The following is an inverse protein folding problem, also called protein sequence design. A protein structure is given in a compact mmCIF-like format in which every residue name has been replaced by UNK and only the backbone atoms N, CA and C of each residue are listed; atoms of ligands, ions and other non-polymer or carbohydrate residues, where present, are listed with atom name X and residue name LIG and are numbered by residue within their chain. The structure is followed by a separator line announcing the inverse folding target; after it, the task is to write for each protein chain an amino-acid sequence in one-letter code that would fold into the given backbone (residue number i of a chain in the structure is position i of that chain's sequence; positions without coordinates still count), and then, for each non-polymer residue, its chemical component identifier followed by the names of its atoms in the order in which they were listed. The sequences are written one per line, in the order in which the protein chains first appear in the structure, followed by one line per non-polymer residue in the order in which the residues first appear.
data_IF_714955819347
#
_entry.id   IF_714955819347
#
_cell.length_a   1.000
_cell.length_b   1.000
_cell.length_c   1.000
_cell.angle_alpha   90.00
_cell.angle_beta   90.00
_cell.angle_gamma   90.00
#
_symmetry.space_group_name_H-M   'P 1'
#
loop_
_entity.id
_entity.type
_entity.pdbx_description
1 polymer ?
#
# COMPACT_ATOMS: atom_id res chain seq x y z
N UNK A 1 -28.51 1.86 -5.24
CA UNK A 1 -27.64 1.13 -5.47
C UNK A 1 -26.68 -0.03 -5.38
N UNK A 2 -26.72 -0.54 -6.32
CA UNK A 2 -24.95 -1.66 -6.33
C UNK A 2 -24.12 -1.17 -7.40
N UNK A 3 -22.94 -1.96 -6.26
CA UNK A 3 -22.18 -2.01 -7.21
C UNK A 3 -21.15 -3.87 -6.80
N UNK A 4 -20.94 -3.95 -8.18
CA UNK A 4 -20.15 -4.76 -8.67
C UNK A 4 -18.67 -4.80 -9.62
N UNK A 5 -17.81 -5.35 -8.36
CA UNK A 5 -16.13 -5.04 -9.17
C UNK A 5 -15.75 -6.84 -8.74
N UNK A 6 -14.65 -6.72 -9.68
CA UNK A 6 -13.85 -8.57 -9.84
C UNK A 6 -12.95 -8.09 -8.73
N UNK A 7 -12.25 -6.90 -8.98
CA UNK A 7 -11.32 -6.65 -7.95
C UNK A 7 -11.48 -5.38 -7.46
N UNK A 8 -10.93 -5.23 -6.23
CA UNK A 8 -10.40 -3.79 -5.73
C UNK A 8 -9.67 -2.57 -6.57
N UNK A 9 -9.17 -3.59 -6.98
CA UNK A 9 -7.71 -2.53 -8.01
C UNK A 9 -8.30 -1.85 -8.90
N UNK A 10 -9.30 -2.61 -9.79
CA UNK A 10 -10.12 -1.59 -10.70
C UNK A 10 -11.23 -0.50 -10.31
N UNK A 11 -11.83 -0.67 -8.75
CA UNK A 11 -12.36 0.41 -8.72
C UNK A 11 -10.64 1.35 -8.11
N UNK A 12 -9.88 1.18 -7.97
CA UNK A 12 -8.61 2.11 -7.56
C UNK A 12 -7.78 2.48 -8.94
N UNK A 13 -8.31 2.46 -9.81
CA UNK A 13 -7.13 2.08 -11.25
C UNK A 13 -8.37 3.32 -11.87
N UNK A 14 -9.76 3.15 -11.71
CA UNK A 14 -10.79 4.34 -12.38
C UNK A 14 -10.67 5.62 -11.22
N UNK A 15 -11.18 5.84 -9.73
CA UNK A 15 -11.09 6.45 -9.14
C UNK A 15 -9.99 6.95 -8.38
N UNK A 16 -8.79 6.36 -8.68
CA UNK A 16 -7.70 6.79 -7.87
C UNK A 16 -7.40 5.85 -6.69
N UNK A 17 -6.01 5.70 -5.88
CA UNK A 17 -6.07 5.03 -4.18
C UNK A 17 -7.29 5.76 -3.08
N UNK A 18 -7.70 6.71 -3.23
CA UNK A 18 -8.07 7.40 -2.15
C UNK A 18 -9.71 8.09 -2.69
N UNK A 19 -10.35 7.01 -2.81
CA UNK A 19 -11.56 6.82 -3.11
C UNK A 19 -12.33 6.23 -1.59
N UNK A 20 -13.37 7.41 -1.78
CA UNK A 20 -14.47 7.05 -1.01
C UNK A 20 -15.84 6.33 -1.19
N UNK A 21 -15.39 5.55 -2.46
CA UNK A 21 -16.36 4.71 -2.94
C UNK A 21 -16.93 3.52 -1.57
N UNK A 22 -15.77 2.90 -1.65
CA UNK A 22 -15.72 2.18 -0.29
C UNK A 22 -16.54 2.65 1.03
N UNK A 23 -15.76 2.96 1.41
CA UNK A 23 -16.36 3.92 2.61
C UNK A 23 -18.45 4.28 2.77
N UNK A 24 -18.63 4.95 1.61
CA UNK A 24 -19.94 5.11 1.36
C UNK A 24 -20.68 3.67 1.09
N UNK A 25 -20.59 2.84 1.05
CA UNK A 25 -20.65 1.28 0.61
C UNK A 25 -21.10 0.61 2.72
N UNK A 26 -22.98 0.75 3.01
CA UNK A 26 -22.82 0.22 4.11
C UNK A 26 -23.18 -1.37 4.26
N UNK A 27 -23.35 -1.53 3.23
CA UNK A 27 -22.97 -3.23 3.14
C UNK A 27 -21.83 -3.55 1.81
N UNK A 28 -21.10 -4.63 2.47
CA UNK A 28 -20.11 -4.98 1.57
C UNK A 28 -20.22 -6.53 1.37
N UNK A 29 -20.22 -7.04 0.42
CA UNK A 29 -20.01 -8.63 -0.11
C UNK A 29 -18.71 -8.71 -0.70
N UNK A 30 -18.32 -9.73 0.11
CA UNK A 30 -16.87 -9.91 -0.58
C UNK A 30 -16.63 -11.72 -0.84
N UNK A 31 -16.42 -11.87 -1.68
CA UNK A 31 -16.26 -13.48 -2.11
C UNK A 31 -14.47 -13.78 -2.23
N UNK A 32 -14.50 -15.66 -2.02
CA UNK A 32 -13.19 -15.90 -2.73
C UNK A 32 -12.13 -15.04 -3.72
N UNK A 33 -11.35 -14.14 -3.99
CA UNK A 33 -10.08 -13.10 -4.67
C UNK A 33 -9.42 -14.05 -4.61
N UNK A 34 -8.87 -13.87 -6.20
CA UNK A 34 -7.55 -14.36 -6.04
C UNK A 34 -6.33 -12.88 -5.94
N UNK A 35 -6.24 -12.04 -5.46
CA UNK A 35 -5.66 -10.85 -5.55
C UNK A 35 -5.29 -10.66 -3.98
N UNK A 36 -4.14 -10.93 -3.81
CA UNK A 36 -3.74 -10.48 -2.47
C UNK A 36 -3.68 -9.35 -1.29
N UNK A 37 -4.28 -8.51 -2.26
CA UNK A 37 -3.91 -6.96 -1.78
C UNK A 37 -5.52 -6.65 -1.56
N UNK A 38 -6.13 -6.84 -2.63
CA UNK A 38 -7.36 -7.08 -2.55
C UNK A 38 -8.18 -8.26 -0.85
N UNK A 39 -7.64 -9.03 -0.73
CA UNK A 39 -7.49 -10.35 0.36
C UNK A 39 -7.19 -9.59 1.71
N UNK A 40 -5.63 -8.80 1.63
CA UNK A 40 -5.42 -7.99 2.60
C UNK A 40 -6.31 -6.82 3.52
N UNK A 41 -6.86 -6.06 2.46
CA UNK A 41 -7.92 -5.07 2.37
C UNK A 41 -9.20 -5.75 3.17
N UNK A 42 -9.99 -6.66 2.64
CA UNK A 42 -11.15 -7.60 3.35
C UNK A 42 -10.97 -8.12 4.85
N UNK A 43 -9.27 -8.77 4.95
CA UNK A 43 -8.65 -8.94 6.35
C UNK A 43 -8.92 -8.05 7.28
N UNK A 44 -8.39 -6.99 7.06
CA UNK A 44 -8.20 -5.52 8.00
C UNK A 44 -9.82 -5.10 8.07
N UNK A 45 -10.46 -5.28 6.76
CA UNK A 45 -11.92 -4.59 7.04
C UNK A 45 -12.50 -5.60 8.56
N UNK A 46 -12.08 -6.91 8.19
CA UNK A 46 -12.88 -7.72 9.34
C UNK A 46 -12.06 -7.59 10.88
N UNK A 47 -11.41 -7.17 10.91
CA UNK A 47 -10.62 -6.84 12.28
C UNK A 47 -9.76 -8.26 12.26
N UNK A 48 -9.66 -7.97 13.77
CA UNK A 48 -9.17 -9.29 14.91
C UNK A 48 -10.15 -9.44 15.75
N UNK A 49 -9.16 -11.18 15.72
CA UNK A 49 -10.17 -11.57 17.00
C UNK A 49 -9.14 -11.77 18.35
N UNK A 50 -9.71 -12.41 19.50
CA UNK A 50 -8.88 -13.04 20.48
C UNK A 50 -8.87 -14.60 20.36
N UNK A 51 -7.85 -14.97 20.52
CA UNK A 51 -7.29 -16.49 20.45
C UNK A 51 -6.81 -17.00 21.37
N UNK A 52 -7.34 -17.92 22.67
CA UNK A 52 -6.50 -18.30 23.45
C UNK A 52 -5.85 -19.69 23.39
N UNK A 53 -4.52 -19.24 23.44
CA UNK A 53 -3.08 -20.37 22.87
C UNK A 53 -3.12 -21.28 24.69
N UNK A 54 -3.37 -22.10 25.14
CA UNK A 54 -2.61 -23.29 25.77
C UNK A 54 -1.71 -23.77 25.76
N UNK A 55 -0.78 -23.42 26.20
CA UNK A 55 0.87 -23.87 26.34
C UNK A 55 1.32 -25.00 27.25
N UNK A 56 1.61 -26.49 26.96
CA UNK A 56 1.56 -27.29 28.18
C UNK A 56 3.00 -27.69 28.01
N UNK A 57 3.66 -27.19 29.61
CA UNK A 57 4.93 -27.64 29.83
C UNK A 57 4.90 -28.74 30.42
N UNK A 58 5.37 -29.55 30.29
CA UNK A 58 5.85 -30.87 31.06
C UNK A 58 7.32 -30.82 31.33
N UNK A 59 7.06 -30.72 32.89
CA UNK A 59 8.39 -30.60 34.28
C UNK A 59 8.93 -32.34 34.11
N UNK A 60 9.36 -32.72 34.12
CA UNK A 60 10.39 -33.88 34.86
C UNK A 60 11.28 -34.63 34.09
N UNK A 61 11.78 -35.74 34.85
CA UNK A 61 12.57 -36.78 33.95
C UNK A 61 12.07 -37.87 33.43
N UNK A 62 12.57 -37.93 32.39
CA UNK A 62 11.64 -38.72 30.97
C UNK A 62 11.83 -40.50 31.42
N UNK A 63 12.64 -40.65 32.81
CA UNK A 63 12.43 -41.93 33.39
C UNK A 63 12.32 -42.28 34.48
N UNK A 64 11.73 -40.84 34.93
CA UNK A 64 10.94 -41.19 36.66
C UNK A 64 9.77 -41.92 36.42
N UNK A 65 9.17 -43.19 37.16
CA UNK A 65 7.94 -43.76 37.76
C UNK A 65 6.63 -43.15 37.80
N UNK A 66 6.96 -41.76 38.37
CA UNK A 66 5.77 -40.47 38.39
C UNK A 66 6.44 -39.64 37.93
N UNK A 67 5.89 -39.04 36.92
CA UNK A 67 6.09 -38.00 35.85
C UNK A 67 5.60 -36.32 37.09
N UNK A 68 6.19 -35.83 37.21
CA UNK A 68 6.60 -34.54 38.16
C UNK A 68 5.85 -33.76 37.69
N UNK A 69 4.42 -32.82 37.52
CA UNK A 69 4.02 -31.48 37.17
C UNK A 69 4.09 -31.52 35.77
N UNK A 70 3.09 -31.01 35.67
CA UNK A 70 2.21 -30.50 34.36
C UNK A 70 1.90 -28.90 34.22
N UNK A 71 2.63 -27.96 33.40
CA UNK A 71 2.14 -26.52 33.22
C UNK A 71 1.19 -26.47 32.70
N UNK A 72 0.44 -25.84 32.75
CA UNK A 72 -0.34 -25.43 32.01
C UNK A 72 -0.45 -23.96 31.79
N UNK A 73 0.10 -23.25 30.96
CA UNK A 73 -0.06 -21.61 31.17
C UNK A 73 -0.98 -21.44 30.06
N UNK A 74 -1.90 -20.74 29.85
CA UNK A 74 -2.80 -19.84 29.20
C UNK A 74 -2.48 -18.64 28.85
N UNK A 75 -2.30 -18.36 27.51
CA UNK A 75 -2.06 -16.80 26.93
C UNK A 75 -3.32 -16.76 25.20
N UNK A 76 -4.01 -15.22 26.25
CA UNK A 76 -4.35 -14.50 24.85
C UNK A 76 -3.26 -13.78 24.10
N UNK A 77 -4.02 -14.10 22.79
CA UNK A 77 -3.28 -13.69 21.48
C UNK A 77 -3.68 -13.03 20.77
N UNK A 78 -4.11 -11.89 19.93
CA UNK A 78 -4.44 -11.23 18.80
C UNK A 78 -4.26 -11.87 17.54
N UNK A 79 -5.29 -12.24 16.89
CA UNK A 79 -5.01 -12.70 15.44
C UNK A 79 -6.00 -12.32 14.17
N UNK A 80 -6.10 -11.77 13.06
CA UNK A 80 -7.11 -11.76 11.93
C UNK A 80 -7.83 -12.47 12.15
N UNK A 81 -9.13 -11.97 12.33
CA UNK A 81 -10.31 -12.71 12.14
C UNK A 81 -10.43 -13.77 11.01
N UNK A 82 -9.94 -13.25 10.14
CA UNK A 82 -9.98 -14.55 8.98
C UNK A 82 -9.20 -13.64 8.01
N UNK A 83 -7.56 -14.59 8.01
CA UNK A 83 -6.47 -14.04 7.30
C UNK A 83 -6.30 -14.02 6.11
N UNK A 84 -5.42 -13.12 5.22
CA UNK A 84 -5.88 -13.01 3.94
C UNK A 84 -5.32 -14.48 2.91
N UNK A 85 -4.88 -15.32 3.58
CA UNK A 85 -4.66 -16.68 2.99
C UNK A 85 -5.88 -17.26 3.05
N UNK A 86 -6.87 -17.40 4.40
CA UNK A 86 -8.31 -17.66 4.11
C UNK A 86 -9.25 -17.43 3.75
N UNK A 87 -9.06 -16.13 3.34
CA UNK A 87 -9.97 -15.34 1.95
C UNK A 87 -9.59 -15.51 0.78
N UNK A 88 -8.98 -16.02 0.40
CA UNK A 88 -7.95 -16.50 -1.18
C UNK A 88 -8.95 -17.67 -0.68
N UNK A 89 -8.19 -18.61 0.30
CA UNK A 89 -9.08 -19.88 0.02
C UNK A 89 -10.67 -20.23 1.13
N UNK A 90 -11.27 -19.42 0.48
CA UNK A 90 -12.57 -19.23 1.06
C UNK A 90 -13.50 -20.18 0.15
N UNK A 91 -14.24 -20.89 0.41
CA UNK A 91 -15.26 -22.01 -0.44
C UNK A 91 -15.71 -21.43 -1.22
N UNK A 92 -16.36 -21.57 -2.67
CA UNK A 92 -16.66 -21.37 -3.75
C UNK A 92 -18.38 -20.87 -3.90
N UNK A 93 -18.73 -21.71 -2.69
CA UNK A 93 -20.05 -21.58 -1.99
C UNK A 93 -20.26 -20.42 -0.95
N UNK A 94 -19.30 -20.05 -0.62
CA UNK A 94 -19.53 -19.39 0.77
C UNK A 94 -18.77 -17.51 0.28
N UNK A 95 -19.38 -16.59 1.15
CA UNK A 95 -18.90 -15.34 1.02
C UNK A 95 -19.24 -14.56 2.40
N UNK A 96 -18.76 -13.16 2.60
CA UNK A 96 -18.43 -12.64 3.87
C UNK A 96 -19.14 -10.94 3.16
N UNK A 97 -20.28 -11.29 4.20
CA UNK A 97 -20.85 -10.08 4.37
C UNK A 97 -20.80 -9.37 5.33
N UNK A 98 -20.54 -8.01 5.25
CA UNK A 98 -20.03 -6.66 6.12
C UNK A 98 -21.28 -5.72 6.26
N UNK A 99 -22.01 -5.72 7.20
CA UNK A 99 -22.45 -4.60 7.57
C UNK A 99 -22.37 -3.85 8.76
N UNK A 100 -22.43 -2.19 8.49
CA UNK A 100 -21.71 -1.40 9.34
C UNK A 100 -22.56 -1.43 10.56
N UNK A 101 -22.07 -1.66 11.61
CA UNK A 101 -22.64 -1.86 13.16
C UNK A 101 -22.88 -3.37 13.84
N UNK A 102 -22.87 -3.78 12.92
CA UNK A 102 -22.97 -5.55 13.09
C UNK A 102 -21.78 -6.54 12.84
N UNK A 103 -21.69 -7.47 13.58
CA UNK A 103 -20.33 -8.26 13.50
C UNK A 103 -20.87 -9.42 11.87
N UNK A 104 -19.07 -9.30 11.39
CA UNK A 104 -19.26 -9.36 10.01
C UNK A 104 -20.06 -11.17 10.17
N UNK A 105 -20.94 -11.02 8.80
CA UNK A 105 -21.31 -12.37 8.91
C UNK A 105 -20.69 -13.41 7.53
N UNK A 106 -20.57 -14.53 8.01
CA UNK A 106 -20.08 -15.79 7.24
C UNK A 106 -21.44 -16.74 6.35
N UNK A 107 -21.69 -16.44 5.23
CA UNK A 107 -22.89 -17.16 4.62
C UNK A 107 -22.90 -17.97 3.78
N UNK A 108 -23.96 -18.35 2.88
CA UNK A 108 -23.84 -19.75 1.51
C UNK A 108 -24.31 -18.85 0.60
N UNK A 109 -23.65 -18.13 -0.45
CA UNK A 109 -24.25 -17.97 -1.81
C UNK A 109 -25.64 -18.63 -1.67
N UNK A 110 -26.04 -16.95 -2.35
CA UNK A 110 -27.43 -17.90 -3.08
C UNK A 110 -27.72 -17.54 -4.33
N UNK A 111 -28.01 -18.94 -4.93
CA UNK A 111 -27.93 -19.24 -5.97
C UNK A 111 -29.61 -19.13 -6.54
N UNK A 112 -29.97 -18.32 -7.17
CA UNK A 112 -31.77 -18.33 -7.98
C UNK A 112 -31.74 -19.11 -8.22
N UNK A 113 -30.95 -19.78 -9.22
CA UNK A 113 -31.55 -21.23 -9.58
C UNK A 113 -32.11 -22.31 -8.65
N UNK A 114 -31.53 -22.56 -7.54
CA UNK A 114 -31.64 -23.80 -6.66
C UNK A 114 -32.84 -23.30 -5.29
N UNK A 115 -32.86 -22.06 -5.24
CA UNK A 115 -34.08 -21.28 -3.97
C UNK A 115 -34.99 -21.19 -5.16
N UNK A 116 -35.88 -22.24 -4.45
CA UNK A 116 -37.33 -22.14 -4.92
C UNK A 116 -38.51 -20.53 -5.10
N UNK A 117 -37.95 -19.25 -3.78
CA UNK A 117 -38.36 -18.31 -3.96
C UNK A 117 -37.89 -17.42 -5.05
N UNK A 118 -36.90 -18.02 -5.71
CA UNK A 118 -35.78 -17.00 -6.73
C UNK A 118 -36.35 -17.66 -8.23
N UNK A 119 -36.89 -19.29 -7.91
CA UNK A 119 -36.87 -19.71 -9.12
C UNK A 119 -38.37 -19.39 -9.94
N UNK A 120 -39.27 -19.15 -8.71
CA UNK A 120 -40.92 -18.51 -9.06
C UNK A 120 -40.95 -17.29 -9.56
N UNK A 121 -39.02 -16.25 -9.33
CA UNK A 121 -39.13 -14.50 -10.54
C UNK A 121 -38.19 -15.00 -11.36
N UNK A 122 -38.10 -16.21 -12.11
CA UNK A 122 -36.99 -16.33 -13.27
C UNK A 122 -38.36 -16.12 -14.19
N UNK A 123 -38.00 -14.87 -14.81
CA UNK A 123 -38.20 -14.42 -16.36
C UNK A 123 -38.16 -15.16 -17.28
N UNK A 124 -38.54 -15.19 -18.29
CA UNK A 124 -37.67 -15.98 -20.03
C UNK A 124 -36.69 -15.21 -20.33
N UNK A 125 -35.85 -15.31 -21.07
CA UNK A 125 -34.84 -14.21 -21.19
C UNK A 125 -35.58 -13.64 -22.42
N UNK A 126 -35.00 -12.35 -22.59
CA UNK A 126 -35.59 -11.33 -23.86
C UNK A 126 -35.41 -11.59 -25.35
N UNK A 127 -36.33 -11.84 -25.40
CA UNK A 127 -35.89 -12.19 -27.66
C UNK A 127 -35.07 -11.56 -28.00
N UNK A 128 -33.57 -11.73 -28.23
CA UNK A 128 -33.12 -10.62 -28.74
C UNK A 128 -33.14 -10.36 -30.18
N UNK A 129 -34.27 -9.24 -30.32
CA UNK A 129 -34.64 -9.03 -31.94
C UNK A 129 -33.25 -7.73 -32.15
N UNK A 130 -32.63 -8.56 -33.41
CA UNK A 130 -32.12 -8.18 -33.77
C UNK A 130 -32.68 -6.79 -34.36
N UNK A 131 -32.44 -4.95 -33.93
CA UNK A 131 -33.10 -4.15 -34.18
C UNK A 131 -32.26 -4.02 -36.03
N UNK A 132 -33.23 -3.67 -36.69
CA UNK A 132 -32.47 -2.88 -37.88
C UNK A 132 -32.21 -1.51 -37.99
N UNK A 133 -32.62 -0.68 -36.53
CA UNK A 133 -32.12 0.41 -36.51
C UNK A 133 -30.37 0.48 -35.97
N UNK A 134 -29.74 0.91 -36.32
CA UNK A 134 -28.35 1.46 -35.67
C UNK A 134 -29.11 2.53 -34.56
N UNK A 135 -28.72 2.03 -32.95
CA UNK A 135 -29.56 3.41 -32.33
C UNK A 135 -28.19 4.14 -32.54
N UNK A 136 -28.91 5.43 -32.96
CA UNK A 136 -28.00 6.68 -32.86
C UNK A 136 -27.42 6.88 -31.57
N UNK A 137 -26.24 6.65 -30.98
CA UNK A 137 -25.65 6.95 -30.07
C UNK A 137 -24.73 8.54 -30.24
N UNK A 138 -24.85 9.51 -29.36
CA UNK A 138 -24.57 10.84 -29.19
C UNK A 138 -23.38 10.39 -29.41
N UNK A 139 -22.14 9.36 -29.59
CA UNK A 139 -20.77 9.12 -29.31
C UNK A 139 -20.68 9.07 -30.96
N UNK A 140 -21.54 8.28 -31.63
CA UNK A 140 -21.27 7.79 -33.15
C UNK A 140 -20.98 8.74 -34.05
N UNK A 141 -22.00 9.86 -33.80
CA UNK A 141 -22.02 10.96 -35.20
C UNK A 141 -21.16 12.24 -34.11
N UNK A 142 -20.27 11.80 -33.38
CA UNK A 142 -19.45 12.49 -32.84
C UNK A 142 -18.04 12.78 -34.16
N UNK A 143 -17.07 13.84 -34.40
CA UNK A 143 -16.24 13.64 -35.40
C UNK A 143 -14.86 12.98 -34.93
N UNK A 144 -14.57 11.83 -34.75
CA UNK A 144 -13.03 11.46 -34.52
C UNK A 144 -12.34 12.83 -34.19
N UNK A 145 -12.24 12.39 -33.35
CA UNK A 145 -10.78 13.61 -33.11
C UNK A 145 -9.54 13.56 -33.93
N UNK A 146 -9.31 14.77 -34.99
CA UNK A 146 -8.21 14.68 -35.44
C UNK A 146 -6.74 13.79 -34.88
N UNK A 147 -6.68 12.85 -35.40
CA UNK A 147 -5.17 12.25 -34.85
C UNK A 147 -4.25 13.50 -35.28
N UNK A 148 -3.58 14.07 -33.81
CA UNK A 148 -2.69 15.28 -34.32
C UNK A 148 -1.24 14.07 -34.87
N UNK A 149 -1.45 14.62 -36.40
CA UNK A 149 -0.15 14.15 -37.39
C UNK A 149 1.18 14.72 -36.63
N UNK A 150 1.93 13.88 -36.19
CA UNK A 150 3.10 14.77 -35.66
C UNK A 150 3.67 15.22 -36.92
N UNK A 151 3.85 16.71 -36.65
CA UNK A 151 4.81 17.37 -37.72
C UNK A 151 6.43 17.88 -37.73
N UNK A 152 6.69 16.13 -37.60
CA UNK A 152 7.98 15.61 -37.72
C UNK A 152 8.95 16.27 -39.11
N UNK A 153 8.66 17.41 -38.86
CA UNK A 153 9.95 18.06 -40.32
C UNK A 153 10.07 19.23 -39.28
N UNK A 154 11.64 19.45 -38.91
CA UNK A 154 12.55 20.14 -39.20
C UNK A 154 13.90 19.35 -38.78
N UNK A 155 14.98 19.02 -39.65
CA UNK A 155 15.74 19.80 -40.26
C UNK A 155 17.31 19.30 -39.49
N UNK A 156 18.00 18.84 -40.35
CA UNK A 156 19.52 18.22 -39.95
C UNK A 156 20.01 19.10 -39.10
N UNK A 157 21.01 18.23 -37.92
CA UNK A 157 22.16 18.90 -36.99
C UNK A 157 22.74 17.61 -37.20
N UNK A 158 24.14 17.39 -38.07
CA UNK A 158 24.87 16.71 -37.38
C UNK A 158 25.73 17.15 -36.16
N UNK A 159 25.51 16.35 -35.05
CA UNK A 159 26.33 16.35 -33.76
C UNK A 159 26.63 15.09 -33.32
N UNK A 160 27.73 14.53 -33.60
CA UNK A 160 28.24 13.12 -33.10
C UNK A 160 28.25 13.24 -31.61
N UNK A 161 27.67 12.67 -30.78
CA UNK A 161 27.96 12.24 -29.40
C UNK A 161 27.13 10.29 -29.22
N UNK A 162 28.25 9.51 -28.32
CA UNK A 162 28.20 8.27 -28.28
C UNK A 162 27.08 8.31 -26.95
N UNK A 163 26.08 7.38 -27.17
CA UNK A 163 25.49 7.50 -25.88
C UNK A 163 25.36 5.00 -26.04
N UNK A 164 25.68 4.37 -25.45
CA UNK A 164 25.81 2.88 -25.48
C UNK A 164 24.92 2.01 -25.56
N UNK A 165 23.58 3.25 -24.49
CA UNK A 165 22.59 2.60 -24.00
C UNK A 165 21.26 2.32 -24.89
N UNK A 166 21.25 2.06 -25.85
CA UNK A 166 19.76 1.73 -26.94
C UNK A 166 18.45 1.34 -26.37
N UNK A 167 18.11 2.46 -25.55
CA UNK A 167 16.64 2.59 -24.65
C UNK A 167 15.93 3.49 -25.42
N UNK A 168 15.40 3.22 -26.72
CA UNK A 168 13.98 3.39 -27.23
C UNK A 168 13.29 5.02 -26.90
N UNK A 169 13.40 5.86 -28.10
CA UNK A 169 13.02 7.20 -28.50
C UNK A 169 11.12 6.99 -28.49
N UNK A 170 10.84 6.61 -27.35
CA UNK A 170 9.60 6.64 -27.05
C UNK A 170 8.97 8.00 -26.98
N UNK A 171 8.50 9.13 -28.18
CA UNK A 171 7.96 10.13 -27.66
C UNK A 171 6.34 10.60 -27.98
N UNK A 172 6.05 10.05 -26.45
CA UNK A 172 4.57 10.32 -26.06
C UNK A 172 4.05 12.02 -26.54
N UNK A 173 3.10 12.41 -27.57
CA UNK A 173 3.03 13.55 -27.63
C UNK A 173 1.88 14.39 -26.49
N UNK A 174 1.25 13.80 -25.68
CA UNK A 174 0.16 14.42 -24.73
C UNK A 174 1.21 15.11 -23.36
N UNK A 175 2.89 15.09 -23.25
CA UNK A 175 3.27 16.00 -22.64
C UNK A 175 3.62 17.69 -22.96
N UNK A 176 3.20 18.02 -23.98
CA UNK A 176 3.59 19.51 -24.71
C UNK A 176 2.62 20.82 -24.27
N UNK A 177 2.06 20.19 -22.79
CA UNK A 177 1.01 21.54 -22.40
C UNK A 177 1.25 21.69 -21.65
N UNK A 178 2.29 21.67 -20.67
CA UNK A 178 2.76 22.16 -19.07
C UNK A 178 3.64 23.42 -20.14
N UNK A 179 3.73 24.74 -19.79
CA UNK A 179 4.34 25.72 -19.79
C UNK A 179 5.75 25.17 -18.92
N UNK A 180 7.23 25.58 -19.19
CA UNK A 180 7.70 25.11 -18.54
C UNK A 180 8.16 25.79 -16.99
N UNK A 181 8.11 24.63 -16.22
CA UNK A 181 8.21 24.70 -14.87
C UNK A 181 9.33 25.56 -14.85
N UNK A 182 9.93 26.60 -14.37
CA UNK A 182 10.67 26.61 -14.15
C UNK A 182 11.18 25.76 -12.86
N UNK A 183 12.63 25.61 -13.73
CA UNK A 183 13.34 23.81 -12.15
C UNK A 183 13.25 25.02 -11.53
N UNK A 184 12.62 24.54 -10.48
CA UNK A 184 12.79 24.68 -9.06
C UNK A 184 14.09 23.80 -8.28
N UNK A 185 14.74 24.55 -7.71
CA UNK A 185 15.49 23.54 -7.15
C UNK A 185 15.79 21.83 -6.41
N UNK A 186 16.38 21.33 -6.88
CA UNK A 186 16.14 20.18 -6.40
C UNK A 186 15.97 19.96 -4.88
N UNK A 187 14.83 20.12 -4.53
CA UNK A 187 14.55 19.74 -2.93
C UNK A 187 15.95 18.80 -2.33
N UNK A 188 16.75 19.51 -1.47
CA UNK A 188 17.75 18.71 -0.92
C UNK A 188 17.00 17.94 -0.15
N UNK A 189 16.79 16.13 -0.33
CA UNK A 189 16.50 14.88 0.43
C UNK A 189 16.73 15.36 2.06
N UNK A 190 16.50 16.31 2.96
CA UNK A 190 17.18 16.22 3.94
C UNK A 190 17.04 15.01 4.90
N UNK A 191 17.02 13.64 3.95
CA UNK A 191 17.27 12.52 4.57
C UNK A 191 18.13 11.60 3.99
N UNK A 192 19.08 12.62 2.86
CA UNK A 192 19.62 11.38 1.84
C UNK A 192 21.15 11.35 2.65
N UNK A 193 21.64 10.51 3.19
CA UNK A 193 22.96 10.11 4.29
C UNK A 193 23.84 10.23 3.15
N UNK A 194 24.21 11.34 3.30
CA UNK A 194 25.60 11.58 2.54
C UNK A 194 26.49 11.10 3.03
N UNK A 195 27.34 9.80 2.67
CA UNK A 195 28.21 9.35 2.94
C UNK A 195 29.57 9.98 2.92
N UNK A 196 29.62 11.10 2.44
CA UNK A 196 30.83 12.47 2.16
C UNK A 196 30.61 13.35 3.61
N UNK A 197 29.69 13.57 3.86
CA UNK A 197 29.38 13.97 5.18
C UNK A 197 29.66 13.52 6.73
N UNK A 198 29.79 12.37 6.54
CA UNK A 198 30.77 11.61 7.67
C UNK A 198 32.08 11.84 7.73
N UNK A 199 32.82 12.34 6.84
CA UNK A 199 34.48 12.78 6.94
C UNK A 199 35.06 14.19 7.42
N UNK A 200 33.37 15.01 7.28
CA UNK A 200 34.19 16.58 7.71
C UNK A 200 33.43 16.62 8.90
N UNK A 201 32.74 16.11 8.99
CA UNK A 201 32.08 15.29 11.00
C UNK A 201 33.16 15.40 11.91
N UNK A 202 33.75 14.27 11.32
CA UNK A 202 34.54 13.80 11.93
C UNK A 202 35.35 14.79 12.28
N UNK A 203 36.10 15.26 11.33
CA UNK A 203 37.51 16.10 11.21
C UNK A 203 36.75 17.68 12.99
N UNK A 204 35.76 18.23 12.21
CA UNK A 204 35.49 19.36 12.93
C UNK A 204 35.06 18.90 14.16
N UNK A 205 34.75 17.12 14.79
CA UNK A 205 34.43 16.53 16.11
C UNK A 205 35.79 16.72 16.82
N UNK A 206 36.85 15.80 15.92
CA UNK A 206 38.07 16.09 16.43
C UNK A 206 39.08 17.64 16.45
N UNK A 207 38.65 18.35 15.61
CA UNK A 207 38.80 20.11 15.98
C UNK A 207 39.03 20.07 17.18
N UNK A 208 37.49 20.06 17.37
CA UNK A 208 36.54 20.30 18.64
C UNK A 208 37.27 19.88 19.76
N UNK A 209 37.62 18.61 20.25
CA UNK A 209 37.96 17.71 21.20
C UNK A 209 39.46 18.07 21.72
N UNK A 210 40.30 18.60 20.33
CA UNK A 210 41.62 19.26 20.84
C UNK A 210 41.52 21.02 21.64
N UNK A 211 40.72 21.71 21.02
CA UNK A 211 40.44 22.46 21.52
C UNK A 211 40.32 22.82 22.92
N UNK A 212 39.01 22.04 23.42
CA UNK A 212 38.59 21.63 24.41
C UNK A 212 39.66 21.13 25.52
N UNK A 213 40.59 20.36 24.61
CA UNK A 213 41.29 19.54 25.85
C UNK A 213 42.62 20.93 26.39
N UNK A 214 43.02 21.96 25.11
CA UNK A 214 43.89 22.60 25.35
C UNK A 214 42.73 23.88 26.60
N UNK A 215 41.72 24.31 26.07
CA UNK A 215 41.11 24.92 27.01
C UNK A 215 41.41 24.50 28.71
N UNK A 216 40.86 23.71 28.87
CA UNK A 216 41.11 23.05 29.84
C UNK A 216 42.66 22.75 30.43
N UNK A 217 43.78 22.68 29.99
CA UNK A 217 44.76 23.00 30.10
C UNK A 217 45.53 24.43 30.54
N UNK A 218 45.13 25.59 29.39
CA UNK A 218 44.89 26.85 29.88
C UNK A 218 44.30 27.32 31.74
N UNK A 219 42.92 26.66 31.29
CA UNK A 219 42.12 26.74 32.68
C UNK A 219 43.03 26.05 33.89
N UNK A 220 43.93 25.30 33.75
CA UNK A 220 44.37 25.09 34.95
C UNK A 220 45.42 25.54 35.11
N UNK A 221 46.19 26.24 34.36
CA UNK A 221 47.55 27.14 34.00
C UNK A 221 46.81 28.39 35.09
N UNK A 222 45.93 28.93 34.85
CA UNK A 222 45.05 30.54 35.48
C UNK A 222 45.36 30.33 37.15
N UNK A 223 44.38 28.99 37.52
CA UNK A 223 44.04 29.34 39.10
C UNK A 223 45.38 28.50 39.45
N UNK A 224 46.80 28.80 38.70
CA UNK A 224 47.91 28.60 39.20
C UNK A 224 48.80 29.48 39.71
N UNK A 225 48.07 30.70 39.49
CA UNK A 225 48.53 32.13 39.05
C UNK A 225 48.03 33.02 40.02
N UNK A 226 49.02 33.21 41.02
CA UNK A 226 48.84 33.89 42.15
C UNK A 226 48.69 35.47 41.73
N UNK A 227 48.25 35.73 41.11
CA UNK A 227 48.34 37.63 40.80
C UNK A 227 47.58 37.92 39.26
N UNK A 228 46.35 36.63 39.07
CA UNK A 228 45.41 36.76 37.94
C UNK A 228 44.23 37.70 39.30
N UNK A 229 44.29 38.84 38.59
CA UNK A 229 43.52 39.76 39.82
C UNK A 229 41.69 39.90 39.48
N UNK A 230 41.01 39.09 40.16
CA UNK A 230 39.90 38.66 40.28
C UNK A 230 39.81 38.17 41.78
N UNK A 231 38.91 39.65 41.99
CA UNK A 231 38.62 39.90 43.63
C UNK A 231 37.73 39.10 43.50
N UNK A 232 36.77 37.80 44.34
CA UNK A 232 35.29 37.43 44.65
C UNK A 232 34.79 38.55 45.47
#
# INVERSE_FOLDING_TARGET
AFLIAQSLNQIEKAYGPNNSILDNCHVRVSFATNDERTAKRVSDALGTATEMKAMKNYAGHRLSPWLGHLMVSRSETARPLLTPGEIMQLPPADEIVMVAGTPPIRAKKARYYNDARFRDRVLSPPTLTRGSAVQHDDWTALPVPATQESTGRSAAIEGQDDDPTGSEYRHQPELSRVKPVEKSQPIENEFEFDADRDDEMEDVATRNRRMTGLMQGVARQVSLNPNDGMEL
#
